data_IF_564867768470
#
_entry.id   IF_564867768470
#
_cell.length_a   1.000
_cell.length_b   1.000
_cell.length_c   1.000
_cell.angle_alpha   90.00
_cell.angle_beta   90.00
_cell.angle_gamma   90.00
#
_symmetry.space_group_name_H-M   'P 1'
#
loop_
_entity.id
_entity.type
_entity.pdbx_description
1 polymer ?
#
# COMPACT_ATOMS: atom_id res chain seq x y z
N UNK A 1 -12.21 17.27 -7.49
CA UNK A 1 -10.81 17.46 -6.70
C UNK A 1 -9.66 18.34 -7.67
N UNK A 2 -10.06 18.43 -8.72
CA UNK A 2 -9.38 18.63 -9.53
C UNK A 2 -9.72 20.24 -9.49
N UNK A 3 -10.68 20.95 -9.59
CA UNK A 3 -10.69 22.65 -9.18
C UNK A 3 -10.09 22.76 -8.05
N UNK A 4 -10.02 21.87 -6.64
CA UNK A 4 -9.09 22.24 -5.78
C UNK A 4 -7.45 22.02 -6.12
N UNK A 5 -7.24 21.49 -6.84
CA UNK A 5 -5.44 21.19 -7.37
C UNK A 5 -5.76 22.24 -8.07
N UNK A 6 -5.92 22.77 -9.01
CA UNK A 6 -6.16 24.23 -9.86
C UNK A 6 -6.18 25.32 -9.22
N UNK A 7 -6.73 25.61 -7.85
CA UNK A 7 -6.91 26.34 -7.14
C UNK A 7 -5.71 26.48 -6.04
N UNK A 8 -5.35 25.43 -5.46
CA UNK A 8 -4.18 25.18 -4.67
C UNK A 8 -2.66 25.86 -5.88
N UNK A 9 -2.77 25.68 -6.95
CA UNK A 9 -1.84 26.06 -7.92
C UNK A 9 -1.53 27.75 -7.99
N UNK A 10 -3.21 27.85 -8.13
CA UNK A 10 -3.18 28.98 -8.70
C UNK A 10 -3.13 30.50 -7.17
N UNK A 11 -3.50 29.81 -6.04
CA UNK A 11 -2.75 30.58 -4.38
C UNK A 11 -1.25 30.27 -4.45
N UNK A 12 -0.83 29.46 -5.09
CA UNK A 12 0.43 28.98 -4.58
C UNK A 12 1.38 29.57 -6.08
N UNK A 13 1.18 30.41 -6.80
CA UNK A 13 1.74 30.93 -8.21
C UNK A 13 2.50 29.60 -8.87
N UNK A 14 1.52 28.37 -8.73
CA UNK A 14 2.68 27.22 -9.50
C UNK A 14 1.30 27.12 -11.01
N UNK A 15 2.78 27.27 -11.82
CA UNK A 15 2.21 26.79 -13.04
C UNK A 15 1.88 25.81 -13.48
N UNK A 16 0.29 25.20 -14.19
CA UNK A 16 -0.63 24.25 -14.17
C UNK A 16 -1.24 24.41 -15.89
N UNK A 17 -0.99 23.03 -16.16
CA UNK A 17 -1.43 22.52 -17.57
C UNK A 17 -2.34 21.61 -17.48
N UNK A 18 -3.68 21.86 -18.09
CA UNK A 18 -4.43 20.17 -17.97
C UNK A 18 -4.73 20.40 -19.48
N UNK A 19 -5.02 18.86 -20.01
CA UNK A 19 -6.01 18.46 -21.05
C UNK A 19 -6.95 18.01 -20.81
N UNK A 20 -7.97 17.71 -21.79
CA UNK A 20 -9.16 16.70 -21.91
C UNK A 20 -10.16 17.65 -20.86
N UNK A 21 -10.29 19.07 -21.39
CA UNK A 21 -11.36 19.68 -20.91
C UNK A 21 -10.72 20.19 -19.39
N UNK A 22 -9.73 20.15 -18.89
CA UNK A 22 -9.40 20.37 -17.27
C UNK A 22 -8.86 19.13 -16.47
N UNK A 23 -9.48 17.85 -17.43
CA UNK A 23 -9.82 16.57 -16.13
C UNK A 23 -8.53 15.85 -15.98
N UNK A 24 -7.41 16.55 -16.59
CA UNK A 24 -5.94 15.25 -17.14
C UNK A 24 -4.82 16.56 -16.66
N UNK A 25 -4.04 16.35 -15.77
CA UNK A 25 -2.75 17.07 -15.74
C UNK A 25 -1.74 16.94 -16.54
N UNK A 26 -0.96 17.33 -17.30
CA UNK A 26 -0.32 17.86 -18.26
C UNK A 26 0.87 18.30 -17.55
N UNK A 27 1.06 19.13 -17.14
CA UNK A 27 2.27 19.54 -16.32
C UNK A 27 1.96 20.38 -14.68
N UNK A 28 3.05 20.62 -14.54
CA UNK A 28 2.96 21.45 -13.03
C UNK A 28 4.29 22.24 -13.02
N UNK A 29 4.39 23.13 -12.81
CA UNK A 29 5.81 23.81 -12.17
C UNK A 29 6.48 23.32 -13.36
N UNK A 30 6.55 23.11 -14.73
CA UNK A 30 7.25 23.10 -16.04
C UNK A 30 7.80 22.00 -16.16
N UNK A 31 7.05 21.06 -15.37
CA UNK A 31 7.23 19.59 -15.27
C UNK A 31 6.49 18.77 -16.19
N UNK A 32 6.84 17.95 -17.47
CA UNK A 32 5.12 17.61 -17.98
C UNK A 32 5.47 16.18 -17.66
N UNK A 33 4.05 15.64 -18.12
CA UNK A 33 4.16 14.07 -18.59
C UNK A 33 5.25 13.75 -19.02
N UNK A 34 5.62 12.48 -19.39
CA UNK A 34 7.26 12.05 -19.92
C UNK A 34 8.13 12.43 -20.17
N UNK A 35 8.17 13.70 -19.74
CA UNK A 35 9.90 14.87 -19.38
C UNK A 35 11.10 13.70 -18.74
N UNK A 36 10.44 12.49 -17.74
CA UNK A 36 11.38 11.64 -17.73
C UNK A 36 11.36 10.61 -18.12
N UNK A 37 11.03 10.08 -19.21
CA UNK A 37 10.30 8.83 -19.61
C UNK A 37 8.93 8.53 -20.06
N UNK A 38 8.61 7.59 -20.72
CA UNK A 38 7.43 7.13 -21.20
C UNK A 38 6.58 6.33 -20.26
N UNK A 39 6.85 6.57 -19.18
CA UNK A 39 5.73 5.70 -17.72
C UNK A 39 5.97 6.81 -17.12
N UNK A 40 6.82 8.03 -17.25
CA UNK A 40 6.40 9.38 -16.12
C UNK A 40 5.38 10.02 -16.58
N UNK A 41 4.46 10.78 -15.11
CA UNK A 41 3.56 11.73 -15.43
C UNK A 41 2.94 11.76 -13.51
N UNK A 42 2.24 12.26 -14.00
CA UNK A 42 1.37 13.28 -12.78
C UNK A 42 0.37 12.05 -11.99
N UNK A 43 0.25 11.79 -11.01
CA UNK A 43 -0.40 11.07 -10.08
C UNK A 43 -1.03 11.59 -9.23
N UNK A 44 -2.73 11.07 -8.53
CA UNK A 44 -2.55 11.97 -7.30
C UNK A 44 -3.62 10.84 -6.53
N UNK A 45 -3.82 11.14 -5.28
CA UNK A 45 -4.08 10.44 -4.02
C UNK A 45 -5.56 11.17 -3.31
N UNK A 46 -6.21 10.50 -2.81
CA UNK A 46 -7.19 11.38 -1.76
C UNK A 46 -7.78 10.44 -0.63
N UNK A 47 -7.03 10.90 0.21
CA UNK A 47 -6.95 10.59 1.32
C UNK A 47 -5.48 9.21 2.00
N UNK A 48 -4.84 9.51 0.73
CA UNK A 48 -3.55 8.45 0.72
C UNK A 48 -4.35 7.45 -0.59
N UNK A 49 -5.49 7.24 -0.70
CA UNK A 49 -6.09 5.92 -1.12
C UNK A 49 -5.73 6.79 -3.44
N UNK A 50 -5.61 5.99 -3.99
CA UNK A 50 -5.80 6.17 -5.53
C UNK A 50 -7.39 5.82 -5.89
N UNK A 51 -7.83 6.49 -5.88
CA UNK A 51 -9.41 7.45 -6.40
C UNK A 51 -9.44 6.18 -8.23
N UNK A 52 -10.70 5.36 -7.68
CA UNK A 52 -11.16 4.09 -8.94
C UNK A 52 -11.80 4.69 -9.63
N UNK A 53 -11.77 6.33 -9.77
CA UNK A 53 -12.25 7.58 -10.60
C UNK A 53 -11.50 8.61 -10.67
N UNK A 54 -11.57 9.23 -12.63
CA UNK A 54 -10.67 10.44 -12.54
C UNK A 54 -10.94 11.39 -11.56
N UNK A 55 -10.31 12.45 -11.39
CA UNK A 55 -9.85 13.57 -10.46
C UNK A 55 -11.08 14.61 -10.56
N UNK A 56 -12.01 14.61 -12.01
CA UNK A 56 -12.66 15.65 -12.11
C UNK A 56 -13.98 15.00 -11.49
N UNK A 57 -14.28 13.69 -11.40
CA UNK A 57 -15.35 13.02 -10.75
C UNK A 57 -15.05 12.91 -9.44
N UNK A 58 -14.05 13.10 -8.91
CA UNK A 58 -14.13 13.16 -7.35
C UNK A 58 -14.38 14.86 -6.74
N UNK A 59 -15.50 14.68 -6.17
CA UNK A 59 -15.49 16.16 -6.02
C UNK A 59 -16.44 16.32 -4.59
N UNK A 60 -16.99 17.47 -4.07
CA UNK A 60 -17.34 17.11 -2.44
C UNK A 60 -18.65 16.96 -2.52
N UNK A 61 -19.54 17.47 -4.01
CA UNK A 61 -20.86 17.19 -4.38
C UNK A 61 -21.37 15.25 -4.28
N UNK A 62 -20.44 15.15 -4.55
CA UNK A 62 -20.67 13.13 -4.60
C UNK A 62 -20.43 12.69 -3.72
N UNK A 63 -19.60 13.32 -2.04
CA UNK A 63 -18.93 12.58 -1.27
C UNK A 63 -17.60 12.03 -1.30
N UNK A 64 -17.27 12.27 -2.44
CA UNK A 64 -16.11 11.76 -2.47
C UNK A 64 -14.52 12.24 -2.17
N UNK A 65 -14.58 13.90 -2.04
CA UNK A 65 -14.23 14.76 -0.70
C UNK A 65 -14.93 15.23 -0.14
N UNK A 66 -14.16 15.13 0.97
CA UNK A 66 -14.96 15.31 2.67
C UNK A 66 -13.86 16.43 2.87
N UNK A 67 -14.58 17.16 4.06
CA UNK A 67 -13.88 18.09 5.18
C UNK A 67 -12.73 17.45 5.76
N UNK A 68 -11.53 18.27 5.62
CA UNK A 68 -10.41 17.79 5.90
C UNK A 68 -9.53 16.69 5.20
N UNK A 69 -9.99 16.58 3.83
CA UNK A 69 -9.40 15.40 2.85
C UNK A 69 -8.14 15.62 2.59
N UNK A 70 -7.34 15.34 2.35
CA UNK A 70 -5.83 15.41 1.60
C UNK A 70 -5.67 14.77 0.30
N UNK A 71 -5.60 15.69 -0.88
CA UNK A 71 -5.30 15.70 -1.93
C UNK A 71 -3.85 15.38 -1.75
N UNK A 72 -3.00 14.73 -2.22
CA UNK A 72 -1.70 14.38 -3.15
C UNK A 72 -1.31 14.65 -4.60
N UNK A 73 -0.58 15.20 -4.99
CA UNK A 73 -0.05 15.30 -6.25
C UNK A 73 0.97 15.17 -6.60
N UNK A 74 1.62 14.09 -7.17
CA UNK A 74 2.75 13.97 -7.15
C UNK A 74 3.59 13.59 -8.87
N UNK A 75 4.67 13.59 -8.93
CA UNK A 75 5.74 13.22 -10.28
C UNK A 75 6.13 11.36 -9.94
N UNK A 76 5.60 10.97 -11.22
CA UNK A 76 6.45 9.84 -10.82
C UNK A 76 7.10 9.18 -12.38
N UNK A 77 8.11 8.43 -12.23
CA UNK A 77 8.77 7.96 -13.43
C UNK A 77 8.07 6.14 -13.85
N UNK A 78 7.15 6.07 -13.03
CA UNK A 78 6.50 4.56 -13.18
C UNK A 78 5.17 4.64 -13.22
N UNK A 79 4.57 5.05 -13.63
CA UNK A 79 2.74 5.78 -13.50
C UNK A 79 2.33 4.50 -13.82
N UNK A 80 2.43 3.22 -14.97
CA UNK A 80 2.10 2.17 -14.65
C UNK A 80 2.13 1.71 -13.91
N UNK A 81 3.21 1.13 -13.15
CA UNK A 81 3.58 0.55 -11.97
C UNK A 81 2.78 0.58 -10.65
N UNK A 82 3.01 2.24 -10.41
CA UNK A 82 2.04 2.70 -9.61
C UNK A 82 0.75 2.42 -9.51
N UNK A 83 -0.07 2.39 -11.22
CA UNK A 83 -1.35 2.40 -11.41
C UNK A 83 -2.09 1.05 -11.73
N UNK A 84 -1.00 -0.13 -11.15
CA UNK A 84 -0.74 -1.65 -11.71
C UNK A 84 -1.57 -2.22 -10.51
N UNK A 85 -2.42 -2.63 -10.07
CA UNK A 85 -2.97 -3.74 -9.11
C UNK A 85 -2.24 -4.46 -8.61
N UNK A 86 -1.61 -4.39 -7.58
CA UNK A 86 -0.83 -5.30 -7.79
C UNK A 86 -0.48 -4.82 -5.67
N UNK A 87 -1.05 -6.39 -5.13
CA UNK A 87 -0.50 -6.25 -3.59
C UNK A 87 0.22 -7.16 -2.90
N UNK A 88 1.05 -7.79 -4.18
CA UNK A 88 2.66 -9.27 -3.59
C UNK A 88 3.22 -8.45 -2.70
N UNK A 89 3.43 -9.33 -1.52
CA UNK A 89 5.08 -8.91 -0.54
C UNK A 89 5.85 -9.36 -1.98
N UNK A 90 6.65 -8.11 -1.63
CA UNK A 90 8.09 -8.38 -2.45
C UNK A 90 9.25 -9.23 -0.97
N UNK A 91 8.96 -9.00 0.34
CA UNK A 91 9.76 -9.73 0.88
C UNK A 91 8.65 -9.16 2.40
N UNK A 92 8.98 -10.65 3.54
CA UNK A 92 8.36 -10.74 5.00
C UNK A 92 9.46 -10.42 5.87
N UNK A 93 9.81 -9.49 6.51
CA UNK A 93 10.76 -9.86 7.99
C UNK A 93 9.80 -10.08 8.50
N UNK A 94 10.39 -10.90 9.75
CA UNK A 94 9.73 -12.12 10.59
C UNK A 94 10.70 -11.05 11.54
N UNK A 95 10.32 -10.74 13.06
CA UNK A 95 10.96 -10.92 14.48
C UNK A 95 10.52 -12.06 15.40
N UNK A 96 11.21 -12.49 16.11
CA UNK A 96 10.65 -13.24 17.15
C UNK A 96 10.04 -14.54 16.55
N UNK A 97 10.57 -15.00 15.18
CA UNK A 97 10.50 -16.65 14.99
C UNK A 97 11.20 -16.62 13.41
N UNK A 98 10.87 -17.74 12.71
CA UNK A 98 11.40 -17.75 11.46
C UNK A 98 10.22 -18.80 10.75
N UNK A 99 9.82 -18.66 9.27
CA UNK A 99 9.27 -19.49 8.71
C UNK A 99 9.72 -20.89 8.50
N UNK A 100 9.58 -21.93 8.74
CA UNK A 100 9.67 -23.13 8.16
C UNK A 100 9.46 -23.20 6.90
N UNK A 101 9.15 -22.65 5.84
CA UNK A 101 8.47 -22.72 4.51
C UNK A 101 9.99 -21.58 3.92
N UNK A 102 10.41 -21.55 3.01
CA UNK A 102 10.87 -20.02 2.59
C UNK A 102 9.55 -19.35 1.88
N UNK A 103 10.25 -18.39 2.09
CA UNK A 103 8.58 -17.18 2.10
C UNK A 103 8.67 -17.61 0.18
N UNK A 104 7.76 -17.40 -0.20
CA UNK A 104 7.67 -16.97 -2.10
C UNK A 104 6.21 -16.39 -2.52
N UNK A 105 6.33 -15.68 -3.03
CA UNK A 105 5.80 -14.14 -3.57
C UNK A 105 4.01 -15.00 -3.64
N UNK A 106 3.61 -15.59 -4.26
CA UNK A 106 2.49 -16.75 -4.62
C UNK A 106 2.11 -18.20 -3.21
N UNK A 107 3.12 -18.25 -2.59
CA UNK A 107 2.74 -19.30 -0.87
C UNK A 107 2.06 -18.03 -0.29
N UNK A 108 0.60 -18.82 0.16
CA UNK A 108 -0.22 -18.12 1.03
C UNK A 108 -0.49 -18.77 2.57
N UNK A 109 0.42 -19.90 2.43
CA UNK A 109 0.25 -20.07 3.51
C UNK A 109 1.55 -20.79 4.28
N UNK A 110 2.01 -20.61 5.70
CA UNK A 110 3.14 -20.74 6.01
C UNK A 110 2.97 -21.35 7.89
N UNK A 111 3.89 -22.26 8.21
CA UNK A 111 4.23 -22.73 9.23
C UNK A 111 5.17 -21.26 10.36
N UNK A 112 4.88 -21.37 11.11
CA UNK A 112 5.99 -19.93 11.98
C UNK A 112 6.50 -20.49 13.13
N UNK A 113 8.04 -20.90 13.12
CA UNK A 113 8.15 -21.46 14.11
C UNK A 113 8.63 -20.52 15.43
N UNK A 114 8.28 -20.77 16.55
CA UNK A 114 8.60 -19.54 17.43
C UNK A 114 8.89 -20.29 18.94
N UNK A 115 9.26 -19.96 20.04
CA UNK A 115 9.86 -19.69 21.07
C UNK A 115 9.52 -18.33 21.91
N UNK A 116 9.22 -17.63 21.04
CA UNK A 116 9.14 -16.48 21.79
C UNK A 116 7.44 -16.04 22.34
N UNK A 117 7.29 -15.20 23.37
CA UNK A 117 6.11 -15.06 23.48
C UNK A 117 5.17 -13.64 22.35
N UNK A 118 6.30 -13.38 22.15
CA UNK A 118 5.94 -12.27 20.85
C UNK A 118 6.34 -11.98 19.39
N UNK A 119 6.13 -11.79 18.70
CA UNK A 119 6.60 -11.75 17.18
C UNK A 119 6.44 -10.09 16.92
N UNK A 120 6.96 -9.97 15.66
CA UNK A 120 6.37 -8.64 14.30
C UNK A 120 6.67 -9.49 13.07
N UNK A 121 5.83 -8.64 11.99
CA UNK A 121 5.94 -8.79 10.85
C UNK A 121 6.51 -7.17 10.12
N UNK A 122 7.01 -7.32 9.55
CA UNK A 122 7.89 -5.92 8.93
C UNK A 122 7.63 -6.25 6.79
N UNK A 123 6.41 -6.02 6.10
CA UNK A 123 5.91 -6.85 5.05
C UNK A 123 6.90 -5.20 3.87
N UNK A 124 7.31 -5.92 2.94
CA UNK A 124 7.80 -5.00 2.03
C UNK A 124 6.99 -5.57 1.08
N UNK A 125 6.23 -4.36 -0.26
CA UNK A 125 5.73 -4.47 -1.27
C UNK A 125 6.40 -4.10 -2.27
N UNK A 126 6.31 -5.24 -3.45
CA UNK A 126 6.31 -4.49 -5.10
C UNK A 126 5.80 -2.63 -5.17
N UNK A 127 4.22 -2.81 -5.26
CA UNK A 127 4.25 -1.55 -5.09
C UNK A 127 3.57 -0.73 -3.81
N UNK A 128 4.27 0.48 -3.95
CA UNK A 128 4.94 1.33 -2.43
C UNK A 128 3.29 1.72 -2.35
N UNK A 129 2.31 1.81 -3.06
CA UNK A 129 1.26 2.01 -2.63
C UNK A 129 0.63 1.29 -1.74
N UNK A 130 0.97 -0.10 -1.87
CA UNK A 130 0.11 -0.94 -1.18
C UNK A 130 0.60 -1.36 1.08
N UNK A 131 -0.13 -1.35 0.94
CA UNK A 131 -0.87 -1.74 3.24
C UNK A 131 -1.34 -2.90 3.02
N UNK A 132 -0.71 -3.14 4.82
CA UNK A 132 -1.38 -4.37 5.23
C UNK A 132 -1.85 -4.28 6.36
N UNK A 133 -2.57 -5.14 6.97
CA UNK A 133 -3.29 -5.25 8.08
C UNK A 133 -2.76 -6.41 8.22
N UNK A 134 -2.90 -6.51 10.00
CA UNK A 134 -2.65 -8.15 10.86
C UNK A 134 -3.28 -8.63 11.45
N UNK A 135 -4.09 -9.44 11.41
CA UNK A 135 -5.22 -10.01 12.58
C UNK A 135 -3.93 -11.31 13.05
N UNK A 136 -4.15 -11.66 14.49
CA UNK A 136 -4.13 -12.94 15.42
C UNK A 136 -5.16 -12.93 16.20
N UNK A 137 -5.55 -14.36 15.84
CA UNK A 137 -6.81 -14.82 16.43
C UNK A 137 -7.84 -13.78 16.77
N UNK A 138 -8.28 -13.15 15.76
CA UNK A 138 -9.84 -12.44 15.80
C UNK A 138 -9.12 -10.66 16.27
N UNK A 139 -8.01 -10.55 16.79
CA UNK A 139 -7.36 -8.98 17.08
C UNK A 139 -6.58 -8.67 16.32
N UNK A 140 -6.76 -7.35 15.47
CA UNK A 140 -5.63 -6.52 14.83
C UNK A 140 -4.82 -5.93 15.53
N UNK A 141 -3.63 -6.22 14.57
CA UNK A 141 -2.52 -4.95 14.72
C UNK A 141 -1.90 -4.21 13.82
N UNK A 142 -1.37 -3.62 13.98
CA UNK A 142 -0.34 -3.09 13.10
C UNK A 142 0.96 -3.41 12.56
N UNK A 143 1.30 -3.00 11.25
CA UNK A 143 2.27 -3.42 10.81
C UNK A 143 3.91 -2.61 12.10
N UNK A 144 4.70 -3.99 11.79
CA UNK A 144 5.89 -3.83 12.86
C UNK A 144 5.32 -3.64 14.80
N UNK A 145 3.73 -3.72 14.96
CA UNK A 145 3.78 -4.30 16.27
C UNK A 145 4.14 -5.51 16.72
N UNK A 146 4.06 -5.30 18.39
CA UNK A 146 4.60 -6.69 18.41
C UNK A 146 3.15 -7.66 18.75
N UNK A 147 3.35 -8.99 18.42
CA UNK A 147 1.75 -9.70 18.60
C UNK A 147 1.97 -10.81 19.25
N UNK A 148 1.41 -10.95 20.65
CA UNK A 148 1.68 -12.09 21.31
C UNK A 148 0.67 -13.34 20.52
N UNK A 149 1.39 -14.33 20.95
CA UNK A 149 1.80 -16.07 20.50
C UNK A 149 1.95 -16.81 21.56
N UNK A 150 0.90 -17.71 21.07
CA UNK A 150 0.86 -19.01 21.64
C UNK A 150 1.48 -20.26 20.84
N UNK A 151 1.33 -21.26 20.43
CA UNK A 151 1.52 -22.54 19.81
C UNK A 151 0.00 -22.78 19.47
N UNK A 152 -0.40 -22.67 18.38
CA UNK A 152 -1.55 -22.91 17.65
C UNK A 152 -2.10 -20.97 17.16
N UNK A 153 -1.52 -19.95 17.54
CA UNK A 153 -1.73 -18.75 17.59
C UNK A 153 -2.37 -18.81 15.66
N UNK A 154 -3.13 -18.28 14.95
CA UNK A 154 -3.01 -18.25 13.59
C UNK A 154 -3.24 -16.74 13.36
N UNK A 155 -2.31 -15.93 12.77
CA UNK A 155 -2.21 -14.89 12.22
C UNK A 155 -2.82 -15.20 10.47
N UNK A 156 -3.12 -13.97 10.30
CA UNK A 156 -3.51 -13.39 9.03
C UNK A 156 -2.65 -12.28 8.51
N UNK A 157 -2.19 -12.28 7.58
CA UNK A 157 -1.51 -10.67 7.01
C UNK A 157 -2.30 -10.35 5.44
N UNK A 158 -2.98 -9.43 5.23
CA UNK A 158 -4.03 -9.15 4.34
C UNK A 158 -3.12 -7.83 3.77
N UNK A 159 -2.39 -8.36 2.27
CA UNK A 159 -1.91 -7.15 1.75
C UNK A 159 -2.88 -6.48 0.71
N UNK A 160 -3.02 -5.07 0.36
CA UNK A 160 -3.89 -4.91 -0.32
C UNK A 160 -3.07 -3.87 -0.91
N UNK A 161 -3.54 -3.23 -2.19
CA UNK A 161 -3.19 -1.97 -2.87
C UNK A 161 -4.17 -1.06 -2.51
N UNK A 162 -3.39 0.19 -2.10
CA UNK A 162 -4.10 1.22 -1.57
C UNK A 162 -5.13 2.13 -2.95
N UNK A 163 -5.19 1.07 -3.62
CA UNK A 163 -6.82 1.47 -4.38
C UNK A 163 -8.45 1.21 -4.02
N UNK A 164 -9.33 1.67 -3.89
CA UNK A 164 -10.40 0.09 -3.50
C UNK A 164 -10.44 -0.77 -4.47
N UNK A 165 -10.64 -1.96 -3.62
CA UNK A 165 -11.17 -2.75 -4.10
C UNK A 165 -10.32 -3.81 -5.27
N UNK A 166 -8.94 -3.47 -5.96
CA UNK A 166 -8.56 -3.82 -7.31
C UNK A 166 -7.43 -4.91 -6.77
N UNK A 167 -6.47 -5.17 -6.01
CA UNK A 167 -5.98 -6.27 -5.56
C UNK A 167 -6.13 -6.52 -4.01
N UNK A 168 -5.78 -7.82 -3.67
CA UNK A 168 -6.07 -8.22 -2.18
C UNK A 168 -5.31 -9.86 -2.12
N UNK A 169 -4.44 -9.85 -1.25
CA UNK A 169 -3.76 -11.25 -0.96
C UNK A 169 -3.75 -11.57 0.55
N UNK A 170 -3.87 -12.64 0.67
CA UNK A 170 -4.15 -12.95 2.31
C UNK A 170 -2.98 -14.46 2.53
N UNK A 171 -2.63 -13.83 3.57
CA UNK A 171 -0.91 -14.98 4.12
C UNK A 171 -1.33 -15.14 5.39
N UNK A 172 -1.55 -16.62 5.47
CA UNK A 172 -1.94 -16.86 6.89
C UNK A 172 -0.49 -17.41 7.15
N UNK A 173 -0.84 -17.33 8.51
CA UNK A 173 0.57 -18.45 9.48
C UNK A 173 0.20 -18.72 10.36
N UNK A 174 0.53 -20.39 10.52
CA UNK A 174 0.11 -20.89 12.47
C UNK A 174 1.54 -21.08 13.03
N UNK A 175 1.12 -20.76 14.20
CA UNK A 175 2.53 -20.52 15.04
C UNK A 175 2.72 -22.30 15.78
N UNK A 176 3.92 -22.79 15.56
CA UNK A 176 4.34 -24.04 15.95
C UNK A 176 5.61 -23.34 16.58
N UNK A 177 5.55 -24.39 17.95
CA UNK A 177 7.15 -24.48 18.62
C UNK A 177 7.99 -24.59 17.78
N UNK A 178 9.21 -24.11 18.28
CA UNK A 178 10.73 -24.05 17.62
C UNK A 178 11.23 -25.24 18.27
N UNK A 179 11.56 -26.24 17.53
CA UNK A 179 12.14 -27.51 18.13
C UNK A 179 13.46 -27.35 18.60
N UNK A 180 13.87 -27.84 19.48
CA UNK A 180 15.50 -27.51 20.45
C UNK A 180 16.30 -28.60 19.43
N UNK A 181 17.18 -27.82 18.37
CA UNK A 181 18.19 -28.26 17.84
C UNK A 181 18.80 -29.64 19.04
N UNK A 182 18.88 -30.64 18.39
CA UNK A 182 19.94 -31.46 19.29
C UNK A 182 21.23 -31.33 18.82
N UNK A 183 21.86 -30.46 19.95
CA UNK A 183 23.14 -30.76 19.73
C UNK A 183 23.93 -31.82 20.06
N UNK A 184 24.27 -32.47 18.79
CA UNK A 184 25.36 -33.83 19.15
C UNK A 184 26.35 -33.43 19.58
#
# INVERSE_FOLDING_TARGET
>A
MMSIIQRACEENEIDISLRFQGTYIERIDGLSEFDRGSGSGWKGTLDGVFPDKSFAQCTVQNGEVKDHSVITVEYTENLGEDLEANAELKTLGLQGGNLKETFERDRYEYTLLTNQDEISFTPEFFNRYSVASIEADGVAYGVSQQIPVEVGTQIQLVSEKNVRGTDRRTYTFLVEAQGRRKTG
#
